data_IF_788909471837
#
_entry.id   IF_788909471837
#
_cell.length_a   1.000
_cell.length_b   1.000
_cell.length_c   1.000
_cell.angle_alpha   90.00
_cell.angle_beta   90.00
_cell.angle_gamma   90.00
#
_symmetry.space_group_name_H-M   'P 1'
#
loop_
_entity.id
_entity.type
_entity.pdbx_description
1 polymer ?
#
# COMPACT_ATOMS: atom_id res chain seq x y z
N UNK A 1 -16.34 3.12 -7.11
CA UNK A 1 -15.01 3.49 -6.62
C UNK A 1 -14.64 2.55 -5.43
N UNK A 2 -13.65 1.33 -5.76
CA UNK A 2 -13.49 1.30 -4.56
C UNK A 2 -11.90 1.18 -4.35
N UNK A 3 -11.50 1.63 -2.60
CA UNK A 3 -10.31 2.49 -2.03
C UNK A 3 -10.19 1.45 -0.79
N UNK A 4 -8.27 0.71 -0.83
CA UNK A 4 -7.98 0.39 -0.15
C UNK A 4 -6.98 1.18 0.73
N UNK A 5 -7.79 1.09 1.60
CA UNK A 5 -6.26 2.20 3.14
C UNK A 5 -5.68 0.84 3.68
N UNK A 6 -4.36 0.75 3.08
CA UNK A 6 -3.42 0.58 3.69
C UNK A 6 -2.36 0.69 4.57
N UNK A 7 -2.67 0.04 5.68
CA UNK A 7 -2.23 0.60 7.50
C UNK A 7 -3.09 1.74 7.55
N UNK A 8 -4.57 1.32 7.27
CA UNK A 8 -5.22 2.64 7.48
C UNK A 8 -5.67 2.66 9.62
N UNK A 9 -4.70 2.14 10.26
CA UNK A 9 -4.93 2.90 11.74
C UNK A 9 -6.65 2.74 12.31
N UNK A 10 -6.92 4.09 12.58
CA UNK A 10 -8.12 4.01 13.24
C UNK A 10 -9.39 4.69 12.04
N UNK A 11 -8.67 4.90 10.75
CA UNK A 11 -9.57 4.95 9.71
C UNK A 11 -9.77 6.58 9.50
N UNK A 12 -9.45 7.22 9.62
CA UNK A 12 -9.67 8.90 9.69
C UNK A 12 -9.62 9.01 8.58
N UNK A 13 -8.94 8.77 7.56
CA UNK A 13 -8.50 8.73 5.85
C UNK A 13 -9.68 7.91 5.55
N UNK A 14 -10.34 6.68 5.87
CA UNK A 14 -10.85 6.03 5.25
C UNK A 14 -12.39 6.59 5.51
N UNK A 15 -12.62 7.48 6.85
CA UNK A 15 -14.00 8.02 7.25
C UNK A 15 -14.20 9.70 6.01
N UNK A 16 -13.01 10.40 6.00
CA UNK A 16 -13.00 11.55 4.67
C UNK A 16 -13.72 10.94 3.43
N UNK A 17 -12.77 9.95 3.29
CA UNK A 17 -13.04 9.04 1.67
C UNK A 17 -14.23 9.14 1.60
N UNK A 18 -14.89 8.17 2.61
CA UNK A 18 -16.32 7.38 2.34
C UNK A 18 -17.48 8.55 2.77
N UNK A 19 -16.71 9.91 3.26
CA UNK A 19 -17.68 11.02 3.56
C UNK A 19 -17.68 11.83 1.58
N UNK A 20 -16.89 12.22 1.21
CA UNK A 20 -16.71 12.38 -0.07
C UNK A 20 -16.95 11.80 -1.19
N UNK A 21 -17.06 10.35 -1.29
CA UNK A 21 -17.16 9.71 -2.08
C UNK A 21 -18.41 8.70 -1.79
N UNK A 22 -19.92 8.75 -1.81
CA UNK A 22 -20.96 8.26 -1.08
C UNK A 22 -20.89 7.06 -1.39
N UNK A 23 -20.78 6.90 -2.66
CA UNK A 23 -21.05 5.48 -3.13
C UNK A 23 -19.57 4.47 -3.42
N UNK A 24 -18.50 5.77 -2.72
CA UNK A 24 -17.27 4.16 -2.54
C UNK A 24 -17.96 3.65 -1.70
N UNK A 25 -16.93 2.33 -1.62
CA UNK A 25 -16.60 1.18 -0.94
C UNK A 25 -14.96 1.25 -0.22
N UNK A 26 -14.81 1.61 0.91
CA UNK A 26 -13.59 1.40 1.15
C UNK A 26 -13.35 0.49 2.54
N UNK A 27 -12.10 -0.24 1.78
CA UNK A 27 -11.66 -1.46 2.56
C UNK A 27 -10.14 -0.85 3.65
N UNK A 28 -10.30 -1.06 4.64
CA UNK A 28 -9.38 -0.79 5.59
C UNK A 28 -8.48 -1.84 6.19
N UNK A 29 -7.48 -1.92 5.92
CA UNK A 29 -6.42 -3.04 6.24
C UNK A 29 -5.62 -2.44 7.47
N UNK A 30 -5.40 -2.92 8.70
CA UNK A 30 -3.99 -3.12 9.64
C UNK A 30 -3.86 -4.31 10.13
N UNK A 31 -2.80 -4.42 10.87
CA UNK A 31 -2.52 -5.51 11.58
C UNK A 31 -2.86 -5.32 13.49
N UNK A 32 -3.56 -3.92 13.51
CA UNK A 32 -4.15 -4.45 14.81
C UNK A 32 -5.84 -4.47 14.97
N UNK A 33 -5.93 -5.51 15.28
CA UNK A 33 -7.19 -6.73 15.20
C UNK A 33 -8.25 -5.59 16.63
N UNK A 34 -7.31 -4.99 17.59
CA UNK A 34 -8.06 -4.41 18.81
C UNK A 34 -8.31 -3.46 18.84
N UNK A 35 -8.08 -2.72 17.61
CA UNK A 35 -8.76 -1.35 17.51
C UNK A 35 -10.00 -1.09 17.68
N UNK A 36 -9.91 0.21 18.44
CA UNK A 36 -11.44 0.54 18.75
C UNK A 36 -12.04 2.21 17.79
N UNK A 37 -13.26 0.99 17.08
CA UNK A 37 -13.39 1.55 15.43
C UNK A 37 -15.20 2.21 15.45
N UNK A 38 -15.52 2.17 16.55
CA UNK A 38 -17.21 2.79 16.80
C UNK A 38 -17.46 4.04 16.22
N UNK A 39 -16.76 4.74 16.09
CA UNK A 39 -16.86 6.11 14.93
C UNK A 39 -17.23 5.75 13.85
N UNK A 40 -16.66 4.69 12.87
CA UNK A 40 -17.18 4.02 11.94
C UNK A 40 -18.20 3.65 11.73
N UNK A 41 -19.09 3.15 12.89
CA UNK A 41 -20.24 2.17 12.77
C UNK A 41 -21.31 3.19 11.98
N UNK A 42 -21.31 4.26 12.07
CA UNK A 42 -22.47 4.75 10.65
C UNK A 42 -22.05 4.82 9.25
N UNK A 43 -21.17 4.28 8.73
CA UNK A 43 -20.69 3.97 7.40
C UNK A 43 -20.44 2.56 7.55
N UNK A 44 -21.20 1.91 8.22
CA UNK A 44 -21.54 0.11 8.05
C UNK A 44 -22.01 -0.39 6.97
N UNK A 45 -21.59 -0.72 6.32
CA UNK A 45 -22.06 -1.52 4.62
C UNK A 45 -21.20 -0.72 3.67
N UNK A 46 -20.42 0.46 3.95
CA UNK A 46 -19.70 1.14 2.77
C UNK A 46 -18.14 0.62 3.16
N UNK A 47 -17.55 1.11 4.36
CA UNK A 47 -16.06 0.78 5.29
C UNK A 47 -16.00 -0.67 5.92
N UNK A 48 -15.03 -0.77 5.58
CA UNK A 48 -14.74 -2.50 5.90
C UNK A 48 -13.53 -2.83 6.40
N UNK A 49 -13.44 -3.38 7.57
CA UNK A 49 -12.18 -3.63 8.31
C UNK A 49 -11.59 -4.53 8.09
N UNK A 50 -10.48 -4.74 7.85
CA UNK A 50 -10.02 -6.46 7.71
C UNK A 50 -8.25 -6.33 8.27
N UNK A 51 -8.27 -6.73 9.90
CA UNK A 51 -7.24 -7.18 10.87
C UNK A 51 -6.05 -8.12 10.06
N UNK A 52 -5.46 -7.52 9.43
CA UNK A 52 -4.10 -8.26 8.39
C UNK A 52 -2.92 -7.85 8.53
N UNK A 53 -1.49 -8.27 8.47
CA UNK A 53 -0.73 -8.35 8.09
C UNK A 53 -0.62 -8.11 6.35
N UNK A 54 0.24 -6.69 5.91
CA UNK A 54 0.11 -6.29 4.57
C UNK A 54 0.96 -7.38 3.57
N UNK A 55 1.36 -8.38 4.25
CA UNK A 55 2.40 -9.86 3.75
C UNK A 55 1.61 -10.79 3.39
N UNK A 56 0.93 -10.85 4.16
CA UNK A 56 -0.18 -11.87 4.31
C UNK A 56 -0.72 -12.12 2.93
N UNK A 57 -1.38 -13.47 2.68
CA UNK A 57 -2.21 -13.83 1.60
C UNK A 57 -3.18 -13.22 0.76
N UNK A 58 -3.91 -13.11 2.33
CA UNK A 58 -5.81 -12.82 2.35
C UNK A 58 -5.33 -11.26 1.83
N UNK A 59 -4.91 -10.29 1.99
CA UNK A 59 -4.75 -9.26 1.83
C UNK A 59 -4.75 -8.72 -0.08
N UNK A 60 -3.54 -9.94 -0.22
CA UNK A 60 -4.19 -9.87 -1.94
C UNK A 60 -5.51 -10.38 -2.42
N UNK A 61 -5.85 -11.29 -2.00
CA UNK A 61 -6.99 -11.73 -2.03
C UNK A 61 -8.48 -10.80 -1.93
N UNK A 62 -8.15 -10.05 -0.58
CA UNK A 62 -8.90 -9.27 -0.43
C UNK A 62 -9.36 -8.13 -1.48
N UNK A 63 -8.18 -7.66 -2.15
CA UNK A 63 -8.39 -6.52 -3.19
C UNK A 63 -8.97 -7.19 -4.45
N UNK A 64 -8.51 -8.60 -5.00
CA UNK A 64 -8.82 -9.09 -5.71
C UNK A 64 -10.24 -9.24 -5.76
N UNK A 65 -10.45 -9.77 -5.09
CA UNK A 65 -12.34 -10.20 -4.77
C UNK A 65 -13.14 -8.60 -5.27
N UNK A 66 -12.53 -7.93 -4.31
CA UNK A 66 -13.32 -6.31 -3.71
C UNK A 66 -13.33 -5.63 -5.33
N UNK A 67 -12.16 -5.77 -6.50
CA UNK A 67 -12.15 -6.03 -7.72
C UNK A 67 -12.72 -6.53 -8.26
N UNK A 68 -13.08 -7.42 -8.33
CA UNK A 68 -14.04 -8.20 -9.07
C UNK A 68 -15.38 -8.12 -8.81
N UNK A 69 -15.85 -7.67 -7.43
CA UNK A 69 -17.06 -7.52 -7.49
C UNK A 69 -17.68 -5.73 -7.50
N UNK A 70 -16.34 -4.63 -7.66
CA UNK A 70 -16.56 -3.33 -8.17
C UNK A 70 -16.62 -3.49 -10.11
N UNK A 71 -15.77 -4.26 -10.69
CA UNK A 71 -15.53 -4.28 -11.88
C UNK A 71 -14.88 -3.54 -12.64
N UNK A 72 -14.52 -2.85 -13.83
CA UNK A 72 -13.46 -2.38 -14.27
C UNK A 72 -13.60 -0.67 -13.89
N UNK A 73 -12.09 -0.13 -13.40
CA UNK A 73 -11.70 0.93 -13.01
C UNK A 73 -12.23 1.65 -12.07
N UNK A 74 -11.53 2.70 -11.66
CA UNK A 74 -12.00 3.39 -10.60
C UNK A 74 -11.58 3.17 -9.15
N UNK A 75 -10.35 2.16 -9.01
CA UNK A 75 -9.78 1.31 -8.16
C UNK A 75 -8.66 1.92 -7.41
N UNK A 76 -8.36 2.19 -6.26
CA UNK A 76 -7.44 2.83 -5.40
C UNK A 76 -6.71 2.67 -4.07
N UNK A 77 -5.99 2.03 -4.16
CA UNK A 77 -4.76 2.03 -2.90
C UNK A 77 -4.51 3.71 -2.51
N UNK A 78 -4.48 3.43 -1.06
CA UNK A 78 -4.19 4.61 -0.49
C UNK A 78 -3.01 4.56 1.17
N UNK A 79 -2.27 4.79 1.32
CA UNK A 79 -0.78 4.73 1.95
C UNK A 79 -0.86 5.52 2.99
N UNK A 80 -0.76 5.76 4.15
CA UNK A 80 -0.03 6.96 4.27
C UNK A 80 0.36 6.05 5.46
N UNK A 81 1.65 6.59 6.38
CA UNK A 81 2.74 6.19 6.75
C UNK A 81 3.48 4.93 6.71
N UNK A 82 3.36 4.22 5.14
CA UNK A 82 3.44 2.75 5.01
C UNK A 82 5.24 3.50 5.08
N UNK A 83 5.99 3.40 5.42
CA UNK A 83 7.09 3.69 5.18
C UNK A 83 8.28 2.67 5.42
N UNK A 84 9.26 2.47 4.26
CA UNK A 84 10.53 1.44 4.51
C UNK A 84 9.78 0.30 3.50
N UNK A 85 9.54 -0.73 4.01
CA UNK A 85 9.18 -1.82 3.35
C UNK A 85 7.48 -1.99 2.83
N UNK A 86 7.39 -1.28 4.16
CA UNK A 86 5.27 -1.02 3.81
C UNK A 86 5.20 -0.37 2.40
N UNK A 87 5.91 0.54 2.48
CA UNK A 87 6.07 1.30 0.59
C UNK A 87 6.07 0.33 -0.15
N UNK A 88 6.92 -0.58 -0.42
CA UNK A 88 7.16 -1.56 -1.13
C UNK A 88 5.80 -2.41 -1.43
N UNK A 89 5.48 -2.85 -0.26
CA UNK A 89 4.75 -4.13 -0.55
C UNK A 89 3.30 -3.13 -0.89
N UNK A 90 2.97 -2.14 -0.54
CA UNK A 90 1.74 -1.58 -1.45
C UNK A 90 2.17 -1.47 -2.70
N UNK A 91 2.72 -0.78 -3.18
CA UNK A 91 3.51 -1.09 -4.89
C UNK A 91 3.39 -2.27 -5.13
N UNK A 92 3.69 -3.06 -4.68
CA UNK A 92 3.65 -4.86 -5.21
C UNK A 92 2.33 -5.24 -5.06
N UNK A 93 1.34 -5.16 -4.16
CA UNK A 93 0.13 -4.79 -4.43
C UNK A 93 -0.53 -4.17 -5.56
N UNK A 94 -0.61 -3.27 -5.66
CA UNK A 94 -1.07 -2.03 -6.41
C UNK A 94 -0.58 -2.96 -8.16
N UNK A 95 0.52 -3.15 -8.35
CA UNK A 95 0.83 -3.99 -9.93
C UNK A 95 0.28 -5.07 -9.65
N UNK A 96 0.05 -5.93 -8.61
CA UNK A 96 -0.01 -7.31 -8.71
C UNK A 96 -1.40 -7.88 -9.09
N UNK A 97 -2.43 -6.19 -8.22
CA UNK A 97 -3.85 -7.06 -8.37
C UNK A 97 -4.58 -5.93 -9.43
N UNK A 98 -3.39 -5.06 -10.21
CA UNK A 98 -3.95 -4.17 -11.60
C UNK A 98 -4.80 -3.00 -10.78
N UNK A 99 -4.57 -2.13 -9.46
CA UNK A 99 -5.49 -1.23 -9.28
C UNK A 99 -5.21 -0.09 -10.28
N UNK A 100 -5.92 0.71 -10.47
CA UNK A 100 -5.94 2.07 -11.19
C UNK A 100 -5.48 2.83 -10.39
N UNK A 101 -5.62 3.41 -9.39
CA UNK A 101 -4.45 4.44 -8.56
C UNK A 101 -3.64 3.84 -7.37
N UNK A 102 -1.92 4.07 -6.98
CA UNK A 102 -1.73 4.75 -5.64
C UNK A 102 -1.83 5.91 -5.08
N UNK A 103 -1.77 5.87 -4.10
CA UNK A 103 -1.61 6.99 -3.50
C UNK A 103 -0.46 6.97 -2.18
N UNK A 104 0.49 7.05 -2.05
CA UNK A 104 1.97 6.84 -1.23
C UNK A 104 2.29 8.09 -0.19
N UNK A 105 1.72 8.16 0.79
CA UNK A 105 2.52 9.44 1.75
C UNK A 105 2.98 8.82 2.90
N UNK A 106 4.37 8.12 2.56
CA UNK A 106 5.56 7.76 3.39
C UNK A 106 6.23 9.36 4.33
N UNK A 107 5.84 9.40 5.82
CA UNK A 107 6.13 10.57 6.64
C UNK A 107 7.51 10.73 7.33
N UNK A 108 8.02 8.70 7.19
CA UNK A 108 8.76 8.73 7.74
C UNK A 108 10.18 8.42 6.68
N UNK A 109 11.23 9.22 6.32
CA UNK A 109 12.35 9.09 6.01
C UNK A 109 12.78 8.09 7.18
N UNK A 110 12.48 7.27 7.30
CA UNK A 110 12.93 5.85 8.29
C UNK A 110 13.84 6.36 9.66
N UNK A 111 13.47 6.81 10.25
CA UNK A 111 14.11 7.05 11.47
C UNK A 111 14.22 5.53 12.01
N UNK A 112 15.49 4.82 12.04
CA UNK A 112 15.64 3.17 11.67
C UNK A 112 15.37 2.74 12.61
N UNK A 113 14.18 1.87 12.77
CA UNK A 113 13.34 1.55 13.21
C UNK A 113 14.66 0.12 13.79
N UNK A 114 14.94 -0.21 14.80
CA UNK A 114 15.56 -1.33 15.52
C UNK A 114 15.35 -2.48 14.66
N UNK A 115 16.75 -3.12 14.16
CA UNK A 115 16.19 -4.68 13.23
C UNK A 115 15.33 -5.65 13.96
N UNK A 116 14.87 -5.97 15.06
CA UNK A 116 13.86 -6.52 14.91
C UNK A 116 12.69 -6.32 15.05
N UNK A 117 12.58 -5.11 15.04
CA UNK A 117 10.89 -4.23 14.58
C UNK A 117 10.49 -4.25 13.27
N UNK A 118 12.05 -4.41 12.07
CA UNK A 118 11.69 -4.50 10.79
C UNK A 118 10.62 -5.77 10.90
N UNK A 119 9.23 -5.02 9.67
CA UNK A 119 8.47 -5.79 9.18
C UNK A 119 9.21 -6.87 8.13
N UNK A 120 9.73 -6.73 7.19
CA UNK A 120 10.19 -8.00 6.06
C UNK A 120 11.12 -7.13 4.98
N UNK A 121 11.91 -7.04 5.38
CA UNK A 121 12.96 -6.42 4.30
C UNK A 121 14.39 -5.58 5.24
N UNK A 122 14.77 -4.68 3.70
CA UNK A 122 15.77 -3.48 4.21
C UNK A 122 15.36 -2.21 3.12
N UNK A 123 14.49 -2.65 2.57
CA UNK A 123 13.70 -1.16 1.32
C UNK A 123 13.80 0.01 2.56
N UNK A 124 14.29 1.08 1.82
CA UNK A 124 14.55 2.66 2.35
C UNK A 124 15.22 2.34 3.64
N UNK A 125 15.72 1.11 4.50
CA UNK A 125 16.39 1.52 5.35
C UNK A 125 17.94 2.16 5.17
N UNK A 126 18.37 2.85 5.98
CA UNK A 126 19.87 3.74 5.36
C UNK A 126 19.55 4.54 4.91
N UNK A 127 19.00 5.15 3.71
CA UNK A 127 18.30 6.47 3.15
C UNK A 127 18.75 7.71 3.70
N UNK A 128 18.53 7.47 5.27
CA UNK A 128 18.88 9.04 5.70
C UNK A 128 20.25 9.22 6.35
N UNK A 129 20.82 7.89 6.29
CA UNK A 129 22.29 8.09 6.48
C UNK A 129 22.84 8.27 4.86
N UNK A 130 22.46 7.64 4.09
CA UNK A 130 23.18 7.68 2.82
C UNK A 130 23.16 9.36 2.14
N UNK A 131 21.56 9.76 2.58
CA UNK A 131 21.25 10.96 1.77
C UNK A 131 22.20 11.82 2.47
N UNK A 132 22.37 11.90 4.41
CA UNK A 132 23.71 12.80 4.74
C UNK A 132 24.75 12.28 4.64
N UNK A 133 25.41 11.20 4.21
CA UNK A 133 26.64 11.05 3.61
C UNK A 133 26.90 11.37 2.11
N UNK A 134 26.10 11.69 1.51
CA UNK A 134 26.29 12.45 0.08
C UNK A 134 25.31 13.54 -0.31
N UNK A 135 24.99 14.30 0.76
CA UNK A 135 24.50 15.43 0.60
C UNK A 135 23.54 15.81 -0.26
N UNK A 136 22.74 14.96 -0.18
CA UNK A 136 21.76 14.85 -1.27
C UNK A 136 20.25 14.85 -0.27
N UNK A 137 19.21 15.66 -0.44
CA UNK A 137 17.93 15.36 -0.19
C UNK A 137 17.74 13.86 0.06
N UNK A 138 17.13 13.44 1.59
CA UNK A 138 16.44 12.45 2.00
C UNK A 138 15.13 12.18 1.09
N UNK A 139 14.30 13.13 1.06
CA UNK A 139 12.85 12.83 0.45
C UNK A 139 13.00 12.60 -1.13
N UNK A 140 14.21 13.56 -2.04
CA UNK A 140 14.62 12.91 -3.48
C UNK A 140 15.11 11.26 -3.34
N UNK A 141 15.88 11.63 -2.49
CA UNK A 141 16.74 9.76 -2.50
C UNK A 141 15.30 9.18 -2.27
N UNK A 142 14.39 9.13 -1.48
CA UNK A 142 13.05 8.08 -0.90
C UNK A 142 12.58 8.03 -2.30
N UNK A 143 12.15 9.33 -3.42
CA UNK A 143 11.38 9.30 -4.44
C UNK A 143 11.95 8.10 -5.42
N UNK A 144 13.55 8.30 -6.20
CA UNK A 144 14.68 7.71 -6.53
C UNK A 144 14.28 6.29 -6.66
N UNK A 145 14.25 5.78 -4.86
CA UNK A 145 14.08 4.35 -4.29
C UNK A 145 12.87 3.79 -5.01
N UNK A 146 11.52 4.56 -4.83
CA UNK A 146 10.39 3.87 -4.96
C UNK A 146 9.96 4.32 -6.31
N UNK A 147 10.60 4.80 -7.16
CA UNK A 147 10.67 4.94 -8.98
C UNK A 147 11.23 3.85 -9.50
N UNK A 148 12.46 3.76 -9.09
CA UNK A 148 12.98 2.50 -9.38
C UNK A 148 11.97 1.33 -9.11
N UNK A 149 11.94 1.33 -7.79
CA UNK A 149 11.18 0.02 -7.50
C UNK A 149 9.77 -0.63 -8.49
N UNK A 150 9.13 0.93 -8.36
CA UNK A 150 7.40 0.46 -9.26
C UNK A 150 8.15 0.34 -10.53
N UNK A 151 9.34 0.30 -11.61
CA UNK A 151 9.65 0.18 -12.51
C UNK A 151 10.28 -1.31 -12.73
N UNK A 152 10.95 -1.21 -11.71
CA UNK A 152 11.45 -2.72 -11.79
C UNK A 152 10.35 -3.75 -11.66
N UNK A 153 9.24 -3.86 -11.10
CA UNK A 153 8.37 -4.45 -10.56
C UNK A 153 7.16 -4.56 -11.34
N UNK A 154 7.31 -3.13 -12.15
CA UNK A 154 6.05 -3.09 -13.71
C UNK A 154 6.99 -4.29 -14.59
N UNK A 155 8.80 -4.59 -14.63
CA UNK A 155 9.27 -5.12 -15.95
C UNK A 155 9.28 -6.57 -15.73
N UNK A 156 9.13 -7.08 -14.41
CA UNK A 156 9.13 -7.94 -13.97
C UNK A 156 7.77 -8.45 -14.23
N UNK A 157 6.40 -7.67 -14.35
CA UNK A 157 5.01 -8.90 -14.97
C UNK A 157 4.71 -8.85 -15.76
N UNK A 158 5.85 -7.66 -17.03
CA UNK A 158 5.87 -7.89 -18.41
C UNK A 158 6.56 -9.06 -18.69
N UNK A 159 7.70 -9.55 -18.15
CA UNK A 159 8.56 -10.16 -18.44
C UNK A 159 8.64 -11.80 -18.70
N UNK A 160 7.27 -11.92 -18.47
CA UNK A 160 6.69 -13.36 -17.91
C UNK A 160 6.11 -14.47 -19.57
N UNK A 161 5.87 -13.22 -20.03
CA UNK A 161 5.07 -13.56 -21.50
C UNK A 161 5.69 -14.10 -23.06
N UNK A 162 7.13 -14.38 -22.76
CA UNK A 162 7.56 -14.96 -23.87
C UNK A 162 8.83 -15.93 -23.67
N UNK A 163 8.32 -17.35 -24.10
CA UNK A 163 9.12 -18.37 -24.68
C UNK A 163 8.04 -19.69 -24.63
N UNK A 164 7.12 -19.71 -25.59
CA UNK A 164 6.58 -20.72 -25.76
C UNK A 164 5.96 -19.93 -27.78
N UNK A 165 7.12 -20.71 -28.66
CA UNK A 165 7.43 -20.84 -29.63
C UNK A 165 7.55 -22.07 -30.31
N UNK A 166 7.00 -22.50 -29.91
CA UNK A 166 6.96 -24.36 -30.36
C UNK A 166 7.75 -24.14 -31.76
N UNK A 167 9.39 -24.68 -32.19
CA UNK A 167 9.37 -25.52 -33.47
C UNK A 167 10.02 -27.12 -33.12
#
# INVERSE_FOLDING_TARGET
>A
VVIFDLCSGKGFTSLLLAHRYPKARVFMVDKCAKMNLKHLDSLAGRVFFSAADLYARDVEVLIRDALAEHGANGSCIVGVHLCGDLSRRAVELFIACGVDGLVLSPCCLVRELNAGKRPRGRFGYGVASLARRSNVDAYKLWCVFLFNHIRVAMDATTGDGGDDDGV
#
